data_IF_297327090961
#
_entry.id   IF_297327090961
#
_cell.length_a   1.000
_cell.length_b   1.000
_cell.length_c   1.000
_cell.angle_alpha   90.00
_cell.angle_beta   90.00
_cell.angle_gamma   90.00
#
_symmetry.space_group_name_H-M   'P 1'
#
loop_
_entity.id
_entity.type
_entity.pdbx_description
1 polymer ?
#
# COMPACT_ATOMS: atom_id res chain seq x y z
N UNK A 1 -18.71 22.38 -2.53
CA UNK A 1 -17.49 21.68 -3.26
C UNK A 1 -16.69 20.59 -2.26
N UNK A 2 -17.18 19.57 -3.28
CA UNK A 2 -17.05 18.08 -2.59
C UNK A 2 -15.33 18.49 -2.69
N UNK A 3 -15.04 17.99 -1.00
CA UNK A 3 -13.33 18.15 -0.98
C UNK A 3 -12.71 17.01 -1.33
N UNK A 4 -11.61 16.98 -2.53
CA UNK A 4 -10.93 15.91 -3.10
C UNK A 4 -9.98 15.64 -1.86
N UNK A 5 -9.78 14.46 -1.76
CA UNK A 5 -9.23 13.30 -0.89
C UNK A 5 -7.53 12.84 -1.62
N UNK A 6 -6.53 13.36 -1.12
CA UNK A 6 -5.20 12.53 -1.91
C UNK A 6 -5.19 11.41 -1.45
N UNK A 7 -5.13 10.71 -2.75
CA UNK A 7 -4.57 9.14 -2.83
C UNK A 7 -2.88 9.25 -2.86
N UNK A 8 -2.11 8.70 -2.40
CA UNK A 8 -0.72 9.29 -2.52
C UNK A 8 0.06 7.87 -2.45
N UNK A 9 0.99 7.58 -3.44
CA UNK A 9 1.63 6.28 -3.11
C UNK A 9 3.06 6.87 -3.50
N UNK A 10 3.55 6.34 -2.44
CA UNK A 10 5.36 6.32 -2.15
C UNK A 10 6.15 5.32 -2.82
N UNK A 11 6.65 5.31 -3.85
CA UNK A 11 7.72 4.52 -4.14
C UNK A 11 9.25 4.75 -3.79
N UNK A 12 9.84 3.85 -3.91
CA UNK A 12 11.47 3.54 -3.23
C UNK A 12 11.72 2.35 -3.06
N UNK A 13 13.10 2.22 -3.45
CA UNK A 13 13.79 0.75 -2.57
C UNK A 13 13.53 0.69 -1.01
N UNK A 14 13.52 -0.39 -0.72
CA UNK A 14 13.72 -0.56 0.97
C UNK A 14 14.86 -0.02 1.40
N UNK A 15 14.67 0.49 2.57
CA UNK A 15 15.83 1.90 3.31
C UNK A 15 16.02 2.88 2.71
N UNK A 16 14.71 3.14 1.88
CA UNK A 16 15.09 4.83 1.44
C UNK A 16 14.28 6.04 2.28
N UNK A 17 13.75 5.89 3.28
CA UNK A 17 12.73 6.21 4.15
C UNK A 17 11.26 6.76 4.00
N UNK A 18 11.09 6.00 3.05
CA UNK A 18 9.55 6.08 2.92
C UNK A 18 8.99 6.16 3.95
N UNK A 19 9.26 4.91 5.19
CA UNK A 19 8.29 4.86 6.26
C UNK A 19 8.72 6.01 6.66
N UNK A 20 9.96 6.26 6.86
CA UNK A 20 10.75 7.44 8.22
C UNK A 20 10.11 8.96 8.12
N UNK A 21 9.12 9.03 6.18
CA UNK A 21 8.52 10.56 5.94
C UNK A 21 7.05 10.77 6.54
N UNK A 22 6.96 9.50 7.41
CA UNK A 22 5.19 9.42 8.08
C UNK A 22 5.82 10.16 9.73
N UNK A 23 6.76 10.32 10.47
CA UNK A 23 7.47 11.06 11.54
C UNK A 23 6.77 11.92 12.13
N UNK A 24 6.36 12.84 11.29
CA UNK A 24 5.90 14.00 11.57
C UNK A 24 4.37 14.64 10.84
N UNK A 25 3.73 13.31 11.08
CA UNK A 25 2.48 12.99 10.67
C UNK A 25 1.41 13.34 12.49
N UNK A 26 0.24 13.90 12.45
CA UNK A 26 -0.12 13.96 13.51
C UNK A 26 -0.28 12.53 14.13
N UNK A 27 -0.25 12.32 14.90
CA UNK A 27 -0.07 10.68 16.26
C UNK A 27 -1.42 10.36 16.29
N UNK A 28 -2.32 11.54 16.94
CA UNK A 28 -3.92 11.85 16.92
C UNK A 28 -5.23 11.55 16.16
N UNK A 29 -4.46 11.97 15.13
CA UNK A 29 -5.16 11.76 13.69
C UNK A 29 -5.11 10.76 12.44
N UNK A 30 -4.11 9.92 12.91
CA UNK A 30 -3.19 9.40 11.67
C UNK A 30 -3.34 7.60 11.75
N UNK A 31 -4.37 6.95 11.12
CA UNK A 31 -4.57 5.54 11.32
C UNK A 31 -3.26 4.86 10.92
N UNK A 32 -2.34 4.34 11.19
CA UNK A 32 -1.52 3.67 10.57
C UNK A 32 -1.58 2.30 11.20
N UNK A 33 -1.46 1.78 9.67
CA UNK A 33 -1.76 0.62 9.08
C UNK A 33 -0.35 -0.25 8.56
N UNK A 34 0.35 -1.06 10.04
CA UNK A 34 1.82 -1.78 9.39
C UNK A 34 1.55 -3.31 9.15
N UNK A 35 1.99 -3.17 7.50
CA UNK A 35 1.68 -4.68 7.03
C UNK A 35 2.93 -5.22 6.59
N UNK A 36 4.44 -4.34 6.48
CA UNK A 36 5.31 -5.26 7.08
C UNK A 36 5.76 -5.69 8.27
N UNK A 37 4.93 -5.64 9.28
CA UNK A 37 4.99 -5.94 10.75
C UNK A 37 6.69 -5.56 11.48
N UNK A 38 7.53 -4.50 11.03
CA UNK A 38 8.51 -3.92 11.25
C UNK A 38 8.59 -3.10 12.00
N UNK A 39 9.05 -3.04 13.19
CA UNK A 39 9.31 -1.40 13.97
C UNK A 39 9.64 -0.46 13.17
N UNK A 40 8.43 0.39 13.44
CA UNK A 40 8.94 1.79 12.85
C UNK A 40 10.41 2.73 12.90
N UNK A 41 11.07 3.33 11.94
CA UNK A 41 12.20 3.57 11.91
C UNK A 41 12.33 4.84 12.76
N UNK A 42 11.33 4.75 13.72
CA UNK A 42 11.12 6.64 14.56
C UNK A 42 10.16 5.91 15.74
N UNK A 43 10.32 6.71 16.62
CA UNK A 43 9.66 6.86 17.91
C UNK A 43 8.32 7.11 17.78
N UNK A 44 7.76 6.82 17.99
CA UNK A 44 5.87 7.04 17.47
C UNK A 44 5.00 6.92 18.40
N UNK A 45 4.02 7.77 18.42
CA UNK A 45 2.86 7.82 19.37
C UNK A 45 1.80 7.72 18.97
N UNK A 46 1.40 6.82 17.41
CA UNK A 46 0.46 6.99 16.82
C UNK A 46 -0.73 6.31 17.63
N UNK A 47 -1.51 6.81 17.94
CA UNK A 47 -2.67 6.22 18.50
C UNK A 47 -3.88 5.29 17.79
N UNK A 48 -3.49 5.29 16.24
CA UNK A 48 -4.07 4.44 15.94
C UNK A 48 -3.35 3.67 15.19
N UNK A 49 -2.52 2.98 15.18
CA UNK A 49 -1.84 1.66 14.71
C UNK A 49 -1.44 0.54 14.90
N UNK A 50 -1.65 -0.08 13.84
CA UNK A 50 -2.38 -1.96 14.05
C UNK A 50 -0.83 -2.57 12.95
N UNK A 51 -0.94 -3.78 13.24
CA UNK A 51 0.43 -4.65 12.58
C UNK A 51 -0.59 -5.51 12.31
N UNK A 52 -0.47 -6.08 10.61
CA UNK A 52 -1.09 -6.68 10.43
C UNK A 52 -0.31 -7.63 9.81
N UNK A 53 -1.22 -9.76 10.09
CA UNK A 53 -0.56 -10.76 9.91
C UNK A 53 -1.07 -11.38 8.82
N UNK A 54 -2.24 -10.90 8.51
CA UNK A 54 -3.06 -11.41 7.55
C UNK A 54 -3.74 -10.33 6.26
N UNK A 55 -3.59 -10.75 5.06
CA UNK A 55 -4.51 -9.52 3.76
C UNK A 55 -5.90 -9.03 4.60
N UNK A 56 -6.62 -10.16 5.34
CA UNK A 56 -8.26 -9.59 5.00
C UNK A 56 -8.02 -8.74 6.48
N UNK A 57 -7.00 -8.52 7.28
CA UNK A 57 -7.05 -7.67 8.44
C UNK A 57 -6.53 -6.22 8.07
N UNK A 58 -5.62 -6.21 6.80
CA UNK A 58 -5.95 -4.73 5.95
C UNK A 58 -6.99 -4.08 5.49
N UNK A 59 -8.10 -5.23 4.91
CA UNK A 59 -9.33 -4.63 4.38
C UNK A 59 -10.18 -4.13 5.98
N UNK A 60 -10.38 -5.05 6.94
CA UNK A 60 -10.88 -4.32 7.97
C UNK A 60 -10.36 -3.39 8.78
N UNK A 61 -9.44 -3.07 8.77
CA UNK A 61 -8.62 -2.22 9.45
C UNK A 61 -8.77 -0.84 8.55
N UNK A 62 -8.62 -1.02 6.84
CA UNK A 62 -8.94 0.08 6.34
C UNK A 62 -10.62 0.41 6.31
N UNK A 63 -11.70 -0.18 6.71
CA UNK A 63 -13.07 0.11 6.75
C UNK A 63 -13.21 0.81 8.02
N UNK A 64 -12.48 0.04 9.17
CA UNK A 64 -12.37 0.55 10.47
C UNK A 64 -12.11 2.17 10.34
N UNK A 65 -10.72 2.57 9.71
CA UNK A 65 -9.84 3.69 9.48
C UNK A 65 -11.16 4.75 9.00
N UNK A 66 -11.37 4.36 8.14
CA UNK A 66 -12.04 4.77 7.08
C UNK A 66 -13.19 5.58 7.78
N UNK A 67 -13.92 4.94 8.97
CA UNK A 67 -15.48 5.08 9.51
C UNK A 67 -15.53 6.14 10.47
N UNK A 68 -13.70 5.59 11.37
CA UNK A 68 -13.49 6.45 11.93
C UNK A 68 -13.57 7.53 12.17
N UNK A 69 -14.06 8.63 12.77
CA UNK A 69 -14.37 10.17 12.35
C UNK A 69 -13.46 10.98 12.96
N UNK A 70 -12.24 10.40 14.05
CA UNK A 70 -10.84 10.85 14.54
C UNK A 70 -10.02 11.08 13.51
N UNK A 71 -9.82 10.09 12.99
CA UNK A 71 -9.04 9.56 11.53
C UNK A 71 -9.03 10.63 10.67
N UNK A 72 -8.04 11.75 10.26
CA UNK A 72 -8.27 12.08 9.02
C UNK A 72 -7.03 11.53 7.85
N UNK A 73 -6.00 10.77 8.43
CA UNK A 73 -5.23 10.15 7.55
C UNK A 73 -4.85 9.02 7.53
N UNK A 74 -5.05 8.38 6.58
CA UNK A 74 -4.51 6.43 7.09
C UNK A 74 -3.26 6.47 6.07
N UNK A 75 -2.27 5.70 6.44
CA UNK A 75 -0.70 5.04 6.55
C UNK A 75 -1.00 3.69 5.78
N UNK A 76 -0.40 2.98 4.74
CA UNK A 76 -0.81 1.84 4.59
C UNK A 76 1.30 1.54 4.09
N UNK A 77 1.37 0.95 5.10
CA UNK A 77 3.19 0.53 4.61
C UNK A 77 3.19 -0.98 5.09
N UNK A 78 3.64 -1.91 3.93
CA UNK A 78 3.18 -1.14 2.31
C UNK A 78 2.11 -2.35 1.44
N UNK A 79 1.79 -1.63 0.27
CA UNK A 79 1.61 -2.08 -0.39
C UNK A 79 2.06 -3.79 -0.96
N UNK A 80 3.72 -3.33 -1.02
CA UNK A 80 4.10 -4.63 -1.71
C UNK A 80 4.03 -5.80 -0.13
N UNK A 81 4.03 -5.53 0.91
CA UNK A 81 3.75 -7.23 1.77
C UNK A 81 2.32 -7.17 1.83
N UNK A 82 1.59 -6.16 1.70
CA UNK A 82 -0.02 -6.69 1.75
C UNK A 82 0.05 -7.95 0.23
N UNK A 83 0.48 -7.43 -0.58
CA UNK A 83 0.38 -7.94 -2.29
C UNK A 83 0.90 -9.76 -1.45
N UNK A 84 2.20 -9.95 -1.05
CA UNK A 84 2.82 -11.05 -0.57
C UNK A 84 2.23 -11.50 0.51
N UNK A 85 1.39 -10.89 1.42
CA UNK A 85 0.29 -11.88 2.22
C UNK A 85 -0.79 -12.18 1.28
N UNK A 86 -1.36 -11.68 0.50
CA UNK A 86 -2.34 -11.94 -0.34
C UNK A 86 -2.01 -13.24 -1.65
N UNK A 87 -0.56 -13.45 -1.87
CA UNK A 87 -0.42 -14.24 -2.52
C UNK A 87 -0.06 -15.66 -1.59
N UNK A 88 0.37 -15.31 -0.65
CA UNK A 88 0.66 -16.84 0.53
C UNK A 88 -0.96 -17.00 0.78
N UNK A 89 -1.95 -16.53 0.68
CA UNK A 89 -2.68 -16.89 1.09
C UNK A 89 -3.59 -17.58 -0.35
N UNK A 90 -3.61 -17.12 -1.44
CA UNK A 90 -3.95 -17.64 -2.36
C UNK A 90 -3.40 -19.23 -2.79
N UNK A 91 -1.90 -19.49 -2.20
CA UNK A 91 -0.84 -20.63 -2.40
C UNK A 91 -1.63 -21.73 -1.51
N UNK A 92 -2.39 -21.05 -0.62
CA UNK A 92 -2.94 -22.35 0.76
C UNK A 92 -3.89 -23.06 0.64
N UNK A 93 -4.44 -21.85 -0.35
CA UNK A 93 -5.96 -22.37 -0.45
C UNK A 93 -6.94 -22.41 -1.95
N UNK A 94 -5.66 -21.69 -3.04
CA UNK A 94 -5.81 -22.49 -4.31
C UNK A 94 -4.85 -23.20 -4.65
N UNK A 95 -4.99 -23.86 -6.25
CA UNK A 95 -4.40 -24.33 -6.84
C UNK A 95 -4.54 -24.14 -8.50
N UNK A 96 -2.86 -23.79 -9.00
CA UNK A 96 -3.29 -23.21 -10.36
C UNK A 96 -3.54 -22.18 -10.74
N UNK A 97 -4.15 -22.29 -12.26
CA UNK A 97 -4.37 -20.75 -11.90
C UNK A 97 -5.39 -19.82 -11.47
N UNK A 98 -6.14 -20.60 -10.21
CA UNK A 98 -7.09 -19.69 -9.39
C UNK A 98 -5.70 -19.57 -8.39
N UNK A 99 -4.85 -19.63 -8.09
CA UNK A 99 -4.03 -18.73 -7.45
C UNK A 99 -3.90 -16.94 -7.63
N UNK A 100 -3.88 -17.31 -9.20
CA UNK A 100 -3.50 -15.56 -9.84
C UNK A 100 -4.79 -15.22 -10.23
N UNK A 101 -6.10 -15.42 -10.00
CA UNK A 101 -7.59 -15.11 -9.78
C UNK A 101 -7.79 -14.54 -8.74
N UNK A 102 -7.28 -15.03 -7.91
CA UNK A 102 -7.76 -14.53 -6.48
C UNK A 102 -6.73 -13.70 -6.25
N UNK A 103 -5.58 -13.48 -6.29
CA UNK A 103 -4.47 -12.71 -6.61
C UNK A 103 -4.71 -11.35 -6.67
N UNK A 104 -5.82 -11.29 -8.16
CA UNK A 104 -5.40 -10.57 -9.30
C UNK A 104 -7.31 -9.70 -8.48
N UNK A 105 -8.30 -10.63 -8.23
CA UNK A 105 -9.33 -10.11 -7.22
C UNK A 105 -9.18 -9.28 -6.25
N UNK A 106 -8.30 -9.85 -5.58
CA UNK A 106 -7.95 -8.85 -3.78
C UNK A 106 -7.25 -7.96 -3.84
N UNK A 107 -6.51 -7.12 -4.94
CA UNK A 107 -5.62 -6.40 -5.37
C UNK A 107 -6.65 -5.46 -6.39
N UNK A 108 -7.62 -5.69 -6.77
CA UNK A 108 -8.69 -5.09 -7.82
C UNK A 108 -9.68 -4.45 -5.81
N UNK A 109 -9.85 -5.21 -5.35
CA UNK A 109 -10.61 -5.00 -4.25
C UNK A 109 -10.05 -3.82 -3.32
N UNK A 110 -8.83 -4.16 -3.12
CA UNK A 110 -7.74 -3.08 -2.65
C UNK A 110 -7.71 -1.92 -3.26
N UNK A 111 -7.60 -1.58 -4.64
CA UNK A 111 -7.73 -0.60 -5.03
C UNK A 111 -8.88 0.46 -5.22
N UNK A 112 -9.88 -0.40 -4.96
CA UNK A 112 -11.26 0.13 -5.07
C UNK A 112 -11.64 0.67 -3.84
N UNK A 113 -11.56 -0.03 -3.36
CA UNK A 113 -11.47 0.15 -1.25
C UNK A 113 -10.94 2.03 -1.33
N UNK A 114 -9.03 1.96 -1.21
CA UNK A 114 -8.67 3.34 -1.89
C UNK A 114 -9.15 4.43 -1.98
N UNK A 115 -9.68 4.00 -3.52
CA UNK A 115 -10.55 5.56 -3.91
C UNK A 115 -11.60 5.64 -3.70
N UNK A 116 -12.04 4.71 -2.75
CA UNK A 116 -13.57 4.94 -1.98
C UNK A 116 -13.64 5.67 -0.65
N UNK A 117 -12.36 5.56 -0.17
CA UNK A 117 -12.16 6.28 1.36
C UNK A 117 -11.94 7.43 1.38
N UNK A 118 -12.75 8.26 2.23
CA UNK A 118 -12.86 10.29 2.03
C UNK A 118 -11.91 10.69 3.15
N UNK A 119 -10.91 10.02 2.88
CA UNK A 119 -9.82 10.52 3.57
C UNK A 119 -7.99 10.88 2.94
N UNK A 120 -7.39 11.31 3.45
CA UNK A 120 -6.21 11.53 2.74
C UNK A 120 -5.44 9.80 3.09
N UNK A 121 -4.64 9.35 2.07
CA UNK A 121 -4.16 7.68 1.88
C UNK A 121 -2.41 7.79 1.66
N UNK A 122 -1.88 7.69 2.32
CA UNK A 122 -1.05 7.55 1.76
C UNK A 122 -0.17 6.03 1.47
N UNK A 123 0.18 5.41 0.43
CA UNK A 123 0.67 3.99 0.12
C UNK A 123 1.97 4.19 0.35
N UNK A 124 2.55 3.25 1.01
CA UNK A 124 3.66 2.90 0.51
C UNK A 124 4.33 1.77 -0.81
N UNK A 125 4.95 1.33 -1.33
CA UNK A 125 5.18 0.58 -2.41
C UNK A 125 6.73 0.59 -2.37
N UNK A 126 7.83 -0.70 -2.38
CA UNK A 126 9.02 -1.31 -3.18
C UNK A 126 9.05 -1.13 -4.56
N UNK A 127 10.11 -0.94 -5.33
CA UNK A 127 10.41 -1.14 -6.95
C UNK A 127 11.22 -2.32 -7.01
N UNK A 128 11.32 -2.32 -7.89
CA UNK A 128 12.78 -3.27 -8.26
C UNK A 128 13.06 -2.84 -9.84
N UNK A 129 14.27 -2.73 -10.70
CA UNK A 129 14.65 -2.24 -11.86
C UNK A 129 14.90 -3.92 -12.32
N UNK A 130 14.17 -3.63 -13.54
CA UNK A 130 13.77 -4.62 -14.92
C UNK A 130 15.07 -3.98 -15.81
N UNK A 131 16.44 -4.76 -15.96
CA UNK A 131 16.53 -4.34 -17.11
C UNK A 131 16.41 -5.19 -18.45
N UNK A 132 15.62 -4.36 -19.52
CA UNK A 132 15.24 -4.76 -20.04
C UNK A 132 15.87 -4.34 -21.24
N UNK A 133 16.84 -5.56 -22.18
CA UNK A 133 17.51 -4.53 -23.38
C UNK A 133 17.99 -3.25 -23.13
N UNK A 134 18.98 -3.21 -22.37
CA UNK A 134 19.36 -1.35 -22.36
C UNK A 134 19.03 -0.09 -21.88
N UNK A 135 17.10 -0.47 -21.34
CA UNK A 135 16.66 0.30 -20.90
C UNK A 135 16.32 0.01 -19.25
N UNK A 136 16.76 0.92 -18.28
CA UNK A 136 16.38 0.62 -16.51
C UNK A 136 15.10 0.76 -16.61
N UNK A 137 14.32 0.20 -16.00
CA UNK A 137 12.57 0.33 -15.96
C UNK A 137 12.48 0.06 -14.61
N UNK A 138 12.00 1.26 -13.61
CA UNK A 138 11.65 0.82 -12.56
C UNK A 138 10.09 0.83 -12.21
N UNK A 139 9.70 -0.63 -11.86
CA UNK A 139 8.41 -1.38 -11.58
C UNK A 139 7.99 -1.22 -9.99
N UNK A 140 6.71 -1.31 -9.71
CA UNK A 140 6.58 -1.57 -8.40
C UNK A 140 6.60 -3.06 -8.27
N UNK A 141 7.50 -3.50 -6.94
CA UNK A 141 7.83 -4.51 -6.89
C UNK A 141 6.55 -6.05 -6.37
N UNK A 142 6.20 -6.63 -7.52
CA UNK A 142 4.78 -7.39 -6.97
C UNK A 142 5.29 -8.49 -7.58
N UNK A 143 5.21 -9.77 -6.70
CA UNK A 143 5.36 -11.03 -7.15
C UNK A 143 3.83 -11.57 -8.56
N UNK A 144 4.94 -11.95 -9.33
CA UNK A 144 3.70 -12.44 -10.35
C UNK A 144 3.82 -11.56 -11.81
N UNK A 145 3.54 -12.50 -12.99
CA UNK A 145 3.02 -11.28 -13.65
C UNK A 145 1.94 -10.27 -14.12
N UNK A 146 1.76 -9.72 -13.02
CA UNK A 146 1.16 -8.87 -13.22
C UNK A 146 1.41 -8.08 -14.17
N UNK A 147 0.48 -7.32 -15.16
CA UNK A 147 0.51 -6.22 -16.45
C UNK A 147 1.01 -5.18 -15.88
N UNK A 148 2.56 -4.88 -16.40
CA UNK A 148 3.17 -3.25 -15.35
C UNK A 148 1.77 -2.53 -15.24
N UNK A 149 1.76 -1.85 -14.24
CA UNK A 149 1.02 -0.13 -13.75
C UNK A 149 1.85 0.18 -13.98
N UNK A 150 1.81 1.11 -15.53
CA UNK A 150 2.85 2.62 -15.53
C UNK A 150 2.52 3.18 -14.70
N UNK A 151 3.51 3.33 -13.98
CA UNK A 151 3.43 4.43 -13.01
C UNK A 151 4.17 5.83 -14.21
N UNK A 152 3.75 6.70 -14.15
CA UNK A 152 4.30 8.02 -14.68
C UNK A 152 4.99 9.11 -13.66
N UNK A 153 5.94 8.89 -13.00
CA UNK A 153 6.61 10.04 -12.29
C UNK A 153 6.37 11.38 -13.12
N UNK A 154 5.85 12.17 -12.36
CA UNK A 154 5.86 13.84 -12.89
C UNK A 154 6.59 14.62 -11.87
N UNK A 155 7.73 15.01 -11.63
CA UNK A 155 8.74 15.99 -10.26
C UNK A 155 8.37 14.72 -9.56
N UNK A 156 8.33 13.88 -9.41
CA UNK A 156 8.66 13.23 -8.28
C UNK A 156 7.48 12.55 -7.81
N UNK A 157 6.17 12.99 -7.80
CA UNK A 157 4.96 12.73 -7.54
C UNK A 157 4.31 11.78 -8.58
N UNK A 158 3.24 11.24 -7.70
CA UNK A 158 2.96 9.59 -8.47
C UNK A 158 1.27 10.27 -9.14
N UNK A 159 1.30 10.54 -10.39
CA UNK A 159 -0.34 11.26 -10.79
C UNK A 159 -0.72 10.08 -11.26
N UNK A 160 -0.87 8.67 -11.43
CA UNK A 160 -1.84 7.56 -12.27
C UNK A 160 -1.15 6.57 -11.58
N UNK A 161 -1.93 5.70 -11.24
CA UNK A 161 -1.90 4.26 -11.68
C UNK A 161 -3.07 3.68 -12.55
N UNK A 162 -2.90 3.42 -13.48
CA UNK A 162 -3.45 2.74 -14.86
C UNK A 162 -3.31 1.24 -14.92
#
# INVERSE_FOLDING_TARGET
MSKDFYKILLVGASGKGKTYSFRDLDPDTTGFINVEDKPLPFKNNFKYHKRMTNYGEVFSTLVEFANNPEIKTIVVDSFSAFVDLVLLEARKTKKGFDIWNMYNEEIGKFNMLIKRIQKEVFVTAHYEILNLEGDAEKRVKVKGEIRPYKTTLIDGKITSIN
#
